data_IF_882048180020
#
_entry.id   IF_882048180020
#
_cell.length_a   1.000
_cell.length_b   1.000
_cell.length_c   1.000
_cell.angle_alpha   90.00
_cell.angle_beta   90.00
_cell.angle_gamma   90.00
#
_symmetry.space_group_name_H-M   'P 1'
#
loop_
_entity.id
_entity.type
_entity.pdbx_description
1 polymer ?
#
# COMPACT_ATOMS: atom_id res chain seq x y z
N UNK A 1 -0.63 8.10 -9.95
CA UNK A 1 -2.44 8.56 -9.83
C UNK A 1 -2.29 7.93 -8.36
N UNK A 2 -2.57 9.51 -7.61
CA UNK A 2 -2.92 9.15 -6.48
C UNK A 2 -4.08 9.78 -5.64
N UNK A 3 -4.44 8.84 -4.50
CA UNK A 3 -5.80 8.26 -4.03
C UNK A 3 -5.43 8.75 -2.53
N UNK A 4 -6.43 9.47 -1.88
CA UNK A 4 -6.54 9.78 -0.20
C UNK A 4 -7.79 8.69 0.20
N UNK A 5 -7.94 7.98 1.16
CA UNK A 5 -8.98 6.98 1.28
C UNK A 5 -8.72 7.17 2.62
N UNK A 6 -10.24 8.12 3.27
CA UNK A 6 -10.26 8.44 4.58
C UNK A 6 -10.51 6.91 4.87
N UNK A 7 -10.71 6.23 6.61
CA UNK A 7 -11.14 4.91 6.95
C UNK A 7 -11.64 5.77 8.13
N UNK A 8 -12.83 4.77 8.30
CA UNK A 8 -13.55 4.82 9.61
C UNK A 8 -13.14 4.86 10.91
N UNK A 9 -13.25 5.19 11.67
CA UNK A 9 -12.42 5.10 13.41
C UNK A 9 -13.00 3.87 14.04
N UNK A 10 -14.43 3.95 13.55
CA UNK A 10 -14.87 2.43 13.88
C UNK A 10 -14.67 0.93 13.37
N UNK A 11 -14.04 1.38 12.26
CA UNK A 11 -13.28 -0.41 11.36
C UNK A 11 -13.06 -1.06 12.28
N UNK A 12 -13.25 -2.23 12.66
CA UNK A 12 -13.40 -3.13 13.62
C UNK A 12 -11.86 -4.04 13.08
N UNK A 13 -11.95 -4.34 12.37
CA UNK A 13 -10.85 -5.22 11.37
C UNK A 13 -9.70 -4.28 11.17
N UNK A 14 -8.50 -4.69 11.38
CA UNK A 14 -6.94 -4.45 12.10
C UNK A 14 -6.53 -4.01 10.39
N UNK A 15 -6.95 -4.72 9.35
CA UNK A 15 -6.28 -4.94 8.03
C UNK A 15 -7.51 -4.07 7.16
N UNK A 16 -7.26 -3.45 5.83
CA UNK A 16 -7.72 -3.62 4.59
C UNK A 16 -6.97 -4.31 3.29
N UNK A 17 -7.93 -4.67 2.96
CA UNK A 17 -7.69 -5.53 1.05
C UNK A 17 -7.64 -4.63 0.09
N UNK A 18 -6.47 -4.31 -0.40
CA UNK A 18 -6.67 -3.90 -1.50
C UNK A 18 -6.43 -4.56 -2.82
N UNK A 19 -7.48 -4.33 -3.97
CA UNK A 19 -7.84 -5.39 -5.28
C UNK A 19 -7.41 -4.36 -6.48
N UNK A 20 -6.55 -5.15 -6.99
CA UNK A 20 -6.64 -4.20 -8.38
C UNK A 20 -6.73 -5.01 -9.21
N UNK A 21 -8.51 -4.93 -10.10
CA UNK A 21 -9.31 -5.49 -10.80
C UNK A 21 -8.44 -5.14 -12.63
N UNK A 22 -8.01 -6.05 -13.13
CA UNK A 22 -8.56 -5.42 -14.39
C UNK A 22 -9.41 -6.47 -15.45
N UNK A 23 -9.40 -5.75 -16.71
CA UNK A 23 -10.02 -6.58 -17.47
C UNK A 23 -9.44 -7.76 -17.91
N UNK A 24 -8.33 -8.09 -18.49
CA UNK A 24 -7.43 -9.00 -18.89
C UNK A 24 -6.41 -9.18 -17.05
N UNK A 25 -6.49 -10.68 -16.40
CA UNK A 25 -6.03 -10.83 -15.69
C UNK A 25 -4.11 -11.39 -15.78
N UNK A 26 -3.38 -10.93 -16.96
CA UNK A 26 -2.19 -10.98 -17.10
C UNK A 26 -1.29 -9.65 -16.35
N UNK A 27 -2.42 -8.72 -16.42
CA UNK A 27 -1.68 -7.50 -15.51
C UNK A 27 -1.40 -7.47 -13.99
N UNK A 28 -2.73 -7.84 -13.70
CA UNK A 28 -2.98 -8.38 -12.08
C UNK A 28 -2.15 -8.92 -11.53
N UNK A 29 -0.89 -10.10 -12.39
CA UNK A 29 0.06 -10.81 -11.91
C UNK A 29 1.28 -9.88 -12.24
N UNK A 30 1.68 -8.66 -12.49
CA UNK A 30 2.57 -7.82 -12.44
C UNK A 30 2.99 -6.64 -11.46
N UNK A 31 2.20 -6.59 -10.61
CA UNK A 31 2.02 -5.36 -9.61
C UNK A 31 2.91 -5.26 -8.68
N UNK A 32 3.92 -4.62 -8.75
CA UNK A 32 4.97 -4.48 -7.77
C UNK A 32 4.38 -3.58 -6.65
N UNK A 33 4.42 -3.97 -5.27
CA UNK A 33 3.80 -2.08 -4.09
C UNK A 33 5.78 -2.36 -3.67
N UNK A 34 5.79 -1.41 -4.16
CA UNK A 34 7.38 -0.48 -4.18
C UNK A 34 7.34 0.41 -2.38
N UNK A 35 8.63 0.01 -2.03
CA UNK A 35 8.53 0.67 -0.74
C UNK A 35 8.96 2.43 -0.63
N UNK A 36 8.00 2.94 -0.21
CA UNK A 36 7.66 4.63 -0.11
C UNK A 36 9.58 5.10 1.01
N UNK A 37 9.82 6.15 0.63
CA UNK A 37 10.90 6.12 1.35
C UNK A 37 9.70 6.90 2.80
N UNK A 38 9.64 6.26 3.72
CA UNK A 38 8.46 6.78 4.84
C UNK A 38 8.80 7.92 5.27
N UNK A 39 7.86 8.89 5.50
CA UNK A 39 7.08 9.45 6.14
C UNK A 39 5.65 9.24 6.73
N UNK A 40 5.75 8.19 7.43
CA UNK A 40 5.04 7.48 8.16
C UNK A 40 4.32 8.57 9.32
N UNK A 41 3.82 9.57 9.22
CA UNK A 41 3.43 10.12 10.47
C UNK A 41 2.82 9.13 11.49
N UNK A 42 3.68 8.50 11.92
CA UNK A 42 2.34 7.40 12.82
C UNK A 42 2.89 8.16 14.35
N UNK A 43 2.09 8.79 13.77
CA UNK A 43 1.11 9.36 15.58
C UNK A 43 -0.36 8.22 15.60
N UNK A 44 -0.27 7.56 16.50
CA UNK A 44 -1.24 6.77 17.27
C UNK A 44 -3.11 7.38 17.33
N UNK A 45 -3.88 6.60 16.71
CA UNK A 45 -4.63 6.97 17.28
C UNK A 45 -5.00 6.44 18.62
N UNK A 46 -5.46 6.92 19.30
CA UNK A 46 -5.63 6.55 20.59
C UNK A 46 -6.52 5.55 21.17
N UNK A 47 -6.31 4.29 20.57
CA UNK A 47 -7.15 3.00 21.39
C UNK A 47 -7.03 2.60 22.25
N UNK A 48 -7.95 2.97 23.33
CA UNK A 48 -7.99 2.42 24.67
C UNK A 48 -7.50 0.98 24.58
N UNK A 49 -6.45 0.49 24.19
CA UNK A 49 -6.47 -1.24 24.59
C UNK A 49 -5.02 -1.45 23.59
N UNK A 50 -4.11 -1.43 25.01
CA UNK A 50 -2.74 -2.11 25.17
C UNK A 50 -2.01 -1.56 23.75
N UNK A 51 -1.10 -0.47 23.84
CA UNK A 51 -0.60 -0.32 22.39
C UNK A 51 0.71 -0.69 22.69
N UNK A 52 0.70 -2.41 21.57
CA UNK A 52 2.02 -2.92 21.05
C UNK A 52 2.78 -1.67 20.54
N UNK A 53 3.56 -1.32 20.62
CA UNK A 53 4.96 -0.62 19.91
C UNK A 53 5.55 -1.60 19.55
N UNK A 54 5.19 -2.31 18.18
CA UNK A 54 5.79 -3.20 17.16
C UNK A 54 6.51 -1.69 17.00
N UNK A 55 8.28 -1.90 17.24
CA UNK A 55 8.98 -1.13 17.04
C UNK A 55 9.64 -1.08 14.69
N UNK A 56 9.53 -0.65 14.16
CA UNK A 56 9.79 -0.18 13.19
C UNK A 56 10.59 -1.08 11.79
N UNK A 57 10.30 -2.43 12.34
CA UNK A 57 10.40 -3.72 11.69
C UNK A 57 9.12 -4.35 11.47
N UNK A 58 7.84 -3.67 11.10
CA UNK A 58 6.39 -4.44 10.81
C UNK A 58 6.92 -4.83 9.60
N UNK A 59 6.97 -5.96 9.66
CA UNK A 59 6.83 -7.01 8.86
C UNK A 59 7.09 -6.40 7.06
N UNK A 60 8.55 -6.84 7.17
CA UNK A 60 9.06 -6.86 5.56
C UNK A 60 8.69 -8.32 4.70
N UNK A 61 7.91 -9.10 5.56
CA UNK A 61 7.35 -10.20 5.10
C UNK A 61 6.17 -9.62 3.57
N UNK A 62 6.99 -9.83 2.63
CA UNK A 62 5.69 -9.80 1.53
C UNK A 62 4.88 -10.81 1.78
N UNK A 63 3.25 -9.82 2.38
CA UNK A 63 2.67 -10.60 2.62
C UNK A 63 1.71 -11.33 1.75
N UNK A 64 2.58 -12.36 0.42
CA UNK A 64 2.46 -12.82 -0.82
C UNK A 64 0.76 -13.07 -0.85
N UNK A 65 0.67 -12.17 -1.89
CA UNK A 65 -0.64 -12.13 -2.74
C UNK A 65 -1.38 -13.17 -2.65
N UNK A 66 -2.39 -13.28 -2.36
CA UNK A 66 -2.88 -14.43 -1.79
C UNK A 66 -3.80 -15.18 -3.04
N UNK A 67 -3.91 -14.02 -3.78
CA UNK A 67 -4.65 -13.75 -5.68
C UNK A 67 -3.56 -12.60 -6.16
N UNK A 68 -3.33 -13.15 -7.99
CA UNK A 68 -2.64 -11.81 -8.07
C UNK A 68 -3.26 -10.94 -7.70
N UNK A 69 -2.66 -9.30 -8.08
CA UNK A 69 -3.43 -8.43 -7.57
C UNK A 69 -3.77 -7.81 -6.07
N UNK A 70 -3.77 -8.72 -5.05
CA UNK A 70 -4.56 -8.45 -3.72
C UNK A 70 -3.57 -8.04 -3.23
N UNK A 71 -3.33 -7.06 -2.01
CA UNK A 71 -2.45 -6.81 -0.75
C UNK A 71 -3.22 -6.35 0.20
N UNK A 72 -2.98 -7.07 0.83
CA UNK A 72 -3.57 -6.87 2.51
C UNK A 72 -2.43 -5.75 3.30
N UNK A 73 -3.35 -5.32 4.33
CA UNK A 73 -2.08 -4.14 4.80
C UNK A 73 -2.88 -4.10 5.99
N UNK A 74 -2.04 -3.37 6.80
CA UNK A 74 -2.14 -3.49 8.63
C UNK A 74 -2.48 -1.86 8.55
N UNK A 75 -3.78 -1.23 9.47
CA UNK A 75 -4.05 -0.10 9.36
C UNK A 75 -4.25 0.18 10.98
N UNK A 76 -4.36 -0.93 11.88
CA UNK A 76 -3.83 -0.80 13.52
C UNK A 76 -3.29 0.31 13.99
N UNK A 77 -2.12 -0.01 13.50
CA UNK A 77 -1.03 1.04 14.34
C UNK A 77 -0.91 2.41 13.53
N UNK A 78 -1.36 2.33 12.61
CA UNK A 78 -1.19 4.01 11.72
C UNK A 78 -2.46 4.72 11.48
N UNK A 79 -2.21 6.38 11.99
CA UNK A 79 -3.27 7.54 11.77
C UNK A 79 -2.92 7.36 10.06
N UNK A 80 -1.71 7.76 9.50
CA UNK A 80 -1.76 7.45 8.16
C UNK A 80 -1.05 6.60 7.38
N UNK A 81 -1.03 5.72 5.93
CA UNK A 81 -0.23 5.02 5.91
C UNK A 81 0.00 5.15 4.21
N UNK A 82 0.91 5.24 3.65
CA UNK A 82 1.31 5.52 2.08
C UNK A 82 1.76 4.40 1.95
N UNK A 83 1.12 4.03 0.48
CA UNK A 83 1.43 2.44 -0.07
C UNK A 83 1.49 3.27 -1.72
N UNK A 84 2.65 3.01 -2.59
CA UNK A 84 2.92 3.18 -3.78
C UNK A 84 2.96 1.56 -3.97
N UNK A 85 2.48 1.42 -5.59
CA UNK A 85 2.23 0.17 -6.79
C UNK A 85 2.51 1.07 -7.50
N UNK A 86 3.54 -0.10 -8.34
CA UNK A 86 3.72 0.24 -9.76
C UNK A 86 3.29 -1.09 -10.64
N UNK A 87 3.54 -0.79 -11.88
CA UNK A 87 2.67 -2.10 -12.74
C UNK A 87 3.36 -1.99 -13.94
N UNK A 88 4.06 -2.40 -14.57
CA UNK A 88 4.59 -2.35 -15.55
C UNK A 88 3.55 -2.25 -17.21
N UNK A 89 3.86 -1.34 -17.96
CA UNK A 89 2.75 -1.07 -18.94
C UNK A 89 2.99 -2.34 -20.22
N UNK A 90 4.78 -2.66 -20.39
CA UNK A 90 5.32 -3.29 -21.74
C UNK A 90 5.74 -4.78 -20.36
N UNK A 91 5.01 -6.12 -20.88
CA UNK A 91 5.83 -7.25 -20.00
C UNK A 91 7.72 -7.33 -20.50
N UNK A 92 7.98 -6.52 -21.37
CA UNK A 92 9.26 -6.71 -21.31
C UNK A 92 10.46 -6.53 -20.22
N UNK A 93 9.90 -5.95 -18.94
CA UNK A 93 10.92 -5.58 -17.91
C UNK A 93 10.47 -6.40 -16.91
N UNK A 94 12.07 -7.38 -17.14
CA UNK A 94 12.24 -8.41 -16.12
C UNK A 94 12.76 -7.55 -15.25
N UNK A 95 12.85 -6.27 -14.74
CA UNK A 95 13.50 -5.52 -13.83
C UNK A 95 12.85 -4.90 -12.82
N UNK A 96 13.22 -5.10 -11.32
CA UNK A 96 11.70 -4.63 -10.46
C UNK A 96 11.48 -2.89 -11.01
N UNK A 97 10.27 -3.31 -10.71
CA UNK A 97 10.14 -1.92 -11.56
C UNK A 97 9.80 -0.58 -10.18
N UNK A 98 10.04 -1.24 -8.81
CA UNK A 98 9.98 -0.14 -8.06
C UNK A 98 11.71 0.64 -8.23
N UNK A 99 12.35 -0.02 -9.03
CA UNK A 99 14.08 0.81 -9.42
C UNK A 99 13.85 2.01 -10.29
N UNK A 100 12.31 1.63 -11.23
CA UNK A 100 12.28 2.61 -12.44
C UNK A 100 12.58 3.91 -12.27
N UNK A 101 13.06 4.67 -12.72
CA UNK A 101 12.93 6.27 -12.35
C UNK A 101 11.70 7.23 -12.44
N UNK A 102 11.15 7.90 -12.03
CA UNK A 102 10.21 8.55 -11.74
C UNK A 102 9.72 8.92 -13.44
N UNK A 103 10.51 9.67 -14.02
CA UNK A 103 10.60 9.70 -15.42
C UNK A 103 9.87 8.96 -16.61
N UNK A 104 9.80 7.82 -16.10
CA UNK A 104 9.11 6.91 -16.72
C UNK A 104 7.91 6.62 -16.61
N UNK A 105 7.46 7.40 -15.48
CA UNK A 105 5.85 6.87 -15.02
C UNK A 105 4.88 7.38 -16.61
N UNK A 106 4.19 6.43 -16.98
CA UNK A 106 3.55 6.81 -18.28
C UNK A 106 3.72 5.92 -19.77
N UNK A 107 5.08 5.89 -19.04
CA UNK A 107 5.92 5.19 -20.41
C UNK A 107 6.25 4.21 -20.13
N UNK A 108 6.73 3.36 -19.13
CA UNK A 108 7.09 1.64 -18.88
C UNK A 108 6.16 1.58 -17.36
N UNK A 109 5.55 2.17 -16.48
CA UNK A 109 4.88 1.80 -15.50
C UNK A 109 3.85 2.53 -15.77
N UNK A 110 2.96 2.52 -14.81
CA UNK A 110 1.59 3.06 -14.41
C UNK A 110 1.95 3.05 -12.89
N UNK A 111 1.58 3.70 -12.07
CA UNK A 111 2.13 4.29 -10.81
C UNK A 111 0.70 4.44 -9.89
N UNK A 112 0.00 4.19 -8.87
CA UNK A 112 -0.77 4.26 -7.94
C UNK A 112 -0.21 4.15 -6.72
N UNK A 113 -0.19 5.73 -6.38
CA UNK A 113 0.22 6.08 -4.44
C UNK A 113 -1.62 5.86 -4.09
N UNK A 114 -1.63 4.99 -2.84
CA UNK A 114 -2.81 4.83 -2.32
C UNK A 114 -2.06 5.36 -0.63
N UNK A 115 -2.93 7.07 0.10
CA UNK A 115 -2.75 7.19 1.26
C UNK A 115 -4.29 6.78 1.84
N UNK A 116 -3.42 5.65 2.77
CA UNK A 116 -5.11 5.63 3.81
C UNK A 116 -4.91 6.28 5.21
N UNK A 117 -6.04 6.58 5.77
CA UNK A 117 -5.66 7.64 6.66
C UNK A 117 -6.97 7.75 7.41
N UNK A 118 -7.13 7.71 8.81
CA UNK A 118 -7.75 8.02 9.48
C UNK A 118 -7.99 8.96 10.59
N UNK A 119 -9.82 9.85 10.32
CA UNK A 119 -9.85 11.21 10.82
C UNK A 119 -10.31 10.94 12.49
N UNK A 120 -8.91 11.56 13.30
CA UNK A 120 -8.95 10.69 14.70
C UNK A 120 -9.44 11.95 15.39
N UNK A 121 -10.10 12.76 14.47
CA UNK A 121 -11.15 14.25 15.36
C UNK A 121 -10.86 14.04 17.27
N UNK A 122 -10.48 14.39 17.90
CA UNK A 122 -10.79 14.31 19.67
C UNK A 122 -12.54 14.72 19.78
#
# INVERSE_FOLDING_TARGET
MNYAIPLSKYLPDPYVTIIFQFSTSSRAQKIEQCTMPVQANSTPCSWNGEMFFLSSKIAREEEKATQPGTFKVEISSFRATSLRFRIPINSIYSSNVCRLPHEKVGVSFIEYNILLFRDCND
#
